data_IF_813625128905
#
_entry.id   IF_813625128905
#
_cell.length_a   1.000
_cell.length_b   1.000
_cell.length_c   1.000
_cell.angle_alpha   90.00
_cell.angle_beta   90.00
_cell.angle_gamma   90.00
#
_symmetry.space_group_name_H-M   'P 1'
#
loop_
_entity.id
_entity.type
_entity.pdbx_description
1 polymer ?
#
# COMPACT_ATOMS: atom_id res chain seq x y z
N UNK A 1 20.89 -24.94 -78.50
CA UNK A 1 21.69 -26.01 -77.25
C UNK A 1 21.77 -25.58 -76.39
N UNK A 2 21.01 -25.93 -75.06
CA UNK A 2 21.26 -25.46 -73.73
C UNK A 2 20.27 -24.85 -73.51
N UNK A 3 18.55 -25.05 -73.09
CA UNK A 3 18.40 -24.45 -72.07
C UNK A 3 18.86 -24.72 -70.53
N UNK A 4 18.60 -23.38 -69.63
CA UNK A 4 18.97 -23.68 -68.08
C UNK A 4 17.39 -22.83 -68.09
N UNK A 5 17.37 -23.32 -66.85
CA UNK A 5 16.01 -23.59 -65.85
C UNK A 5 16.01 -22.58 -64.77
N UNK A 6 14.85 -22.10 -64.55
CA UNK A 6 14.43 -21.53 -63.12
C UNK A 6 15.05 -21.17 -62.06
N UNK A 7 15.20 -20.51 -61.33
CA UNK A 7 15.20 -20.43 -60.30
C UNK A 7 14.62 -19.26 -59.39
N UNK A 8 13.49 -19.44 -59.65
CA UNK A 8 12.25 -18.34 -58.28
C UNK A 8 12.59 -18.45 -56.82
N UNK A 9 13.00 -18.17 -56.40
CA UNK A 9 13.57 -17.97 -55.09
C UNK A 9 12.48 -16.82 -54.03
N UNK A 10 11.29 -18.12 -54.00
CA UNK A 10 10.21 -17.32 -52.98
C UNK A 10 10.27 -16.52 -51.88
N UNK A 11 10.97 -15.23 -52.18
CA UNK A 11 10.84 -14.41 -50.55
C UNK A 11 9.96 -14.56 -49.92
N UNK A 12 9.38 -16.06 -48.65
CA UNK A 12 8.68 -15.81 -47.99
C UNK A 12 9.26 -15.02 -46.83
N UNK A 13 8.50 -13.44 -46.91
CA UNK A 13 8.90 -12.49 -46.19
C UNK A 13 7.53 -12.94 -44.83
N UNK A 14 7.91 -13.81 -43.93
CA UNK A 14 7.09 -13.81 -43.01
C UNK A 14 7.44 -12.64 -41.96
N UNK A 15 6.56 -11.43 -42.13
CA UNK A 15 6.43 -10.04 -41.54
C UNK A 15 5.62 -11.09 -39.87
N UNK A 16 6.25 -11.34 -38.87
CA UNK A 16 6.11 -11.78 -38.28
C UNK A 16 5.94 -10.30 -37.28
N UNK A 17 4.65 -10.34 -37.33
CA UNK A 17 3.72 -8.75 -36.67
C UNK A 17 4.11 -9.32 -34.94
N UNK A 18 4.72 -9.13 -34.87
CA UNK A 18 5.02 -8.28 -33.26
C UNK A 18 3.96 -7.66 -32.71
N UNK A 19 3.04 -8.37 -32.61
CA UNK A 19 2.02 -7.26 -31.97
C UNK A 19 2.62 -7.09 -30.09
N UNK A 20 3.03 -5.86 -30.11
CA UNK A 20 3.60 -5.72 -28.56
C UNK A 20 2.50 -5.45 -28.14
N UNK A 21 1.70 -6.82 -27.34
CA UNK A 21 0.67 -6.38 -26.51
C UNK A 21 1.60 -5.70 -25.27
N UNK A 22 1.14 -4.45 -24.73
CA UNK A 22 1.16 -3.53 -23.78
C UNK A 22 0.90 -4.75 -22.66
N UNK A 23 1.28 -5.47 -22.02
CA UNK A 23 0.42 -6.00 -20.79
C UNK A 23 0.77 -4.43 -19.95
N UNK A 24 -0.53 -4.16 -19.87
CA UNK A 24 -0.55 -3.21 -18.52
C UNK A 24 -0.14 -4.05 -17.00
N UNK A 25 0.69 -4.39 -16.63
CA UNK A 25 0.76 -5.27 -15.49
C UNK A 25 -0.45 -3.99 -14.62
N UNK A 26 -0.95 -4.45 -14.21
CA UNK A 26 -1.85 -3.50 -12.91
C UNK A 26 -1.11 -3.60 -11.50
N UNK A 27 -0.24 -2.35 -11.57
CA UNK A 27 0.97 -2.00 -10.76
C UNK A 27 0.28 -2.58 -9.43
N UNK A 28 0.69 -3.21 -8.37
CA UNK A 28 0.33 -3.58 -6.94
C UNK A 28 0.36 -1.98 -6.32
N UNK A 29 -1.02 -1.55 -6.06
CA UNK A 29 -0.88 -0.65 -5.02
C UNK A 29 -0.05 -0.14 -3.85
N UNK A 30 0.29 -1.41 -3.53
CA UNK A 30 0.88 -1.44 -2.34
C UNK A 30 2.71 -0.61 -2.79
N UNK A 31 3.50 -1.19 -4.02
CA UNK A 31 4.84 -0.82 -4.37
C UNK A 31 3.94 1.00 -4.87
N UNK A 32 2.97 1.07 -5.86
CA UNK A 32 2.70 2.60 -5.86
C UNK A 32 2.73 3.22 -4.39
N UNK A 33 2.24 3.51 -3.60
CA UNK A 33 1.72 3.56 -2.47
C UNK A 33 3.44 3.87 -1.95
N UNK A 34 4.04 2.94 -1.74
CA UNK A 34 5.07 2.92 -1.48
C UNK A 34 6.17 3.64 -1.88
N UNK A 35 6.22 3.82 -3.15
CA UNK A 35 7.23 4.42 -3.93
C UNK A 35 7.24 6.44 -4.11
N UNK A 36 5.12 6.39 -3.35
CA UNK A 36 4.72 7.55 -3.46
C UNK A 36 4.97 8.53 -2.58
N UNK A 37 4.78 7.82 -1.08
CA UNK A 37 4.61 8.21 0.49
C UNK A 37 6.31 8.32 0.58
N UNK A 38 7.19 7.42 0.27
CA UNK A 38 8.61 6.45 0.98
C UNK A 38 8.14 5.75 1.84
N UNK A 39 7.46 4.79 1.73
CA UNK A 39 7.23 3.94 2.74
C UNK A 39 7.80 2.35 2.27
N UNK A 40 8.22 1.66 3.15
CA UNK A 40 8.49 0.38 3.18
C UNK A 40 6.73 -0.39 1.96
N UNK A 41 7.17 -0.96 0.91
CA UNK A 41 5.76 -1.75 1.04
C UNK A 41 5.23 -3.15 1.30
N UNK A 42 6.12 -3.49 1.90
CA UNK A 42 6.13 -5.16 2.76
C UNK A 42 5.48 -4.00 4.02
N UNK A 43 6.25 -2.79 4.76
CA UNK A 43 5.46 -2.25 6.14
C UNK A 43 4.29 -2.38 5.66
N UNK A 44 3.45 -1.88 4.78
CA UNK A 44 1.91 -1.09 4.31
C UNK A 44 1.59 -2.37 4.20
N UNK A 45 2.17 -3.55 3.36
CA UNK A 45 1.53 -4.83 3.39
C UNK A 45 0.92 -5.72 5.14
N UNK A 46 1.92 -5.26 5.70
CA UNK A 46 2.25 -5.61 7.04
C UNK A 46 1.16 -5.03 7.92
N UNK A 47 0.58 -3.84 7.67
CA UNK A 47 0.07 -2.32 8.39
C UNK A 47 -1.30 -2.98 7.99
N UNK A 48 -1.69 -3.17 6.57
CA UNK A 48 -3.66 -4.00 6.28
C UNK A 48 -3.69 -5.16 6.44
N UNK A 49 -2.73 -6.49 6.74
CA UNK A 49 -2.56 -7.45 7.38
C UNK A 49 -3.21 -7.44 8.66
N UNK A 50 -2.53 -6.67 9.36
CA UNK A 50 -2.85 -6.37 11.28
C UNK A 50 -4.05 -5.79 11.26
N UNK A 51 -4.07 -4.77 10.36
CA UNK A 51 -6.17 -3.57 10.24
C UNK A 51 -7.01 -4.72 9.88
N UNK A 52 -7.14 -5.32 8.87
CA UNK A 52 -8.21 -5.90 8.27
C UNK A 52 -7.80 -7.68 7.91
N UNK A 53 -6.79 -8.02 8.13
CA UNK A 53 -6.62 -9.22 7.37
C UNK A 53 -6.86 -8.90 5.64
N UNK A 54 -6.33 -8.00 5.35
CA UNK A 54 -6.85 -7.62 3.54
C UNK A 54 -7.94 -7.58 3.42
N UNK A 55 -9.17 -7.24 4.26
CA UNK A 55 -10.53 -7.58 3.78
C UNK A 55 -10.88 -5.55 3.42
N UNK A 56 -11.06 -5.82 2.15
CA UNK A 56 -11.58 -4.00 1.78
C UNK A 56 -12.71 -3.84 2.55
N UNK A 57 -13.39 -4.66 2.27
CA UNK A 57 -14.72 -4.53 3.05
C UNK A 57 -14.90 -4.23 4.50
N UNK A 58 -14.17 -4.50 5.17
CA UNK A 58 -14.27 -4.13 6.49
C UNK A 58 -14.46 -3.07 7.20
N UNK A 59 -15.42 -2.92 7.90
CA UNK A 59 -16.15 -2.24 9.01
C UNK A 59 -15.54 -1.97 10.65
N UNK A 60 -15.11 -1.17 11.14
CA UNK A 60 -14.90 -1.35 12.59
C UNK A 60 -15.99 -0.12 13.23
N UNK A 61 -16.97 -0.13 13.55
CA UNK A 61 -17.81 0.34 14.41
C UNK A 61 -17.59 1.14 16.35
N UNK A 62 -16.66 -0.06 16.67
CA UNK A 62 -16.57 -0.23 18.40
C UNK A 62 -15.90 0.60 18.85
N UNK A 63 -15.16 1.71 17.97
CA UNK A 63 -14.63 2.83 18.81
C UNK A 63 -15.26 3.86 19.63
N UNK A 64 -14.99 4.12 20.71
CA UNK A 64 -15.59 4.56 21.97
C UNK A 64 -15.82 6.24 21.56
N UNK A 65 -15.02 6.67 20.79
CA UNK A 65 -15.49 8.14 20.32
C UNK A 65 -16.53 8.35 18.93
N UNK A 66 -17.35 7.02 18.74
CA UNK A 66 -18.32 7.40 17.91
C UNK A 66 -18.01 7.17 16.62
N UNK A 67 -16.35 7.24 15.87
CA UNK A 67 -15.78 7.30 14.77
C UNK A 67 -16.06 5.65 14.07
N UNK A 68 -15.59 5.36 13.41
CA UNK A 68 -15.64 4.07 12.89
C UNK A 68 -14.59 4.27 11.53
N UNK A 69 -13.69 2.97 11.43
CA UNK A 69 -12.75 2.49 10.68
C UNK A 69 -13.01 1.77 9.42
N UNK A 70 -12.83 2.04 7.90
CA UNK A 70 -12.85 1.76 6.90
C UNK A 70 -12.04 0.89 6.39
N UNK A 71 -12.19 -0.08 5.52
CA UNK A 71 -10.81 -0.71 4.59
C UNK A 71 -9.96 -1.33 5.04
N UNK A 72 -8.68 -1.34 3.85
CA UNK A 72 -7.72 -2.61 3.88
C UNK A 72 -6.93 -1.76 5.43
N UNK A 73 -7.22 -0.66 5.17
CA UNK A 73 -5.76 0.24 6.45
C UNK A 73 -6.73 0.42 7.41
N UNK A 74 -7.80 0.26 7.58
CA UNK A 74 -8.95 1.04 8.86
C UNK A 74 -8.95 2.08 8.64
N UNK A 75 -9.00 2.91 7.80
CA UNK A 75 -9.13 4.69 7.73
C UNK A 75 -10.58 4.79 8.56
N UNK A 76 -10.12 5.83 9.95
CA UNK A 76 -10.74 6.43 10.53
C UNK A 76 -11.75 7.29 10.00
N UNK A 77 -13.07 7.44 10.24
CA UNK A 77 -13.55 8.50 9.80
C UNK A 77 -13.33 9.59 10.15
N UNK A 78 -12.63 10.67 11.20
CA UNK A 78 -12.07 11.74 11.65
C UNK A 78 -11.30 11.97 10.20
N UNK A 79 -10.81 11.25 9.30
CA UNK A 79 -10.20 11.98 7.97
C UNK A 79 -10.93 12.15 6.82
N UNK A 80 -12.57 11.94 6.87
CA UNK A 80 -13.24 12.03 5.86
C UNK A 80 -13.50 13.48 5.80
N UNK A 81 -13.58 14.57 6.81
CA UNK A 81 -13.36 15.24 6.18
C UNK A 81 -12.59 16.49 5.06
N UNK A 82 -11.76 15.67 5.79
CA UNK A 82 -10.04 16.58 5.07
C UNK A 82 -10.21 15.51 3.65
N UNK A 83 -10.30 14.24 3.37
CA UNK A 83 -10.97 13.85 1.94
C UNK A 83 -11.46 14.16 1.11
N UNK A 84 -12.55 14.23 1.85
CA UNK A 84 -13.94 14.82 1.19
C UNK A 84 -13.64 16.47 0.36
N UNK A 85 -12.71 17.72 1.40
CA UNK A 85 -12.54 18.51 1.16
C UNK A 85 -11.49 19.02 0.09
N UNK A 86 -10.33 18.04 0.25
CA UNK A 86 -9.29 18.16 -0.55
C UNK A 86 -9.31 17.45 -1.97
N UNK A 87 -10.09 16.21 -1.74
CA UNK A 87 -9.92 15.19 -2.92
C UNK A 87 -11.40 14.72 -3.01
N UNK A 88 -12.56 15.40 -2.47
CA UNK A 88 -13.89 15.16 -2.98
C UNK A 88 -14.47 14.02 -2.74
N UNK A 89 -13.90 13.01 -1.97
CA UNK A 89 -13.72 11.65 -1.58
C UNK A 89 -15.37 11.47 -0.53
N UNK A 90 -15.78 10.55 -0.35
CA UNK A 90 -16.71 9.82 0.41
C UNK A 90 -16.68 8.48 1.19
N UNK A 91 -17.21 8.39 2.43
CA UNK A 91 -16.63 6.76 2.92
C UNK A 91 -16.69 5.92 1.36
N UNK A 92 -17.25 5.96 0.74
CA UNK A 92 -17.50 5.12 -0.41
C UNK A 92 -15.96 4.53 -0.98
N UNK A 93 -15.40 5.49 -1.34
CA UNK A 93 -14.12 5.62 -2.26
C UNK A 93 -13.31 4.95 -1.08
N UNK A 94 -13.41 4.48 0.58
CA UNK A 94 -12.30 3.60 1.10
C UNK A 94 -12.63 2.51 1.10
N UNK A 95 -13.39 2.03 0.48
CA UNK A 95 -13.72 0.45 0.29
C UNK A 95 -12.75 0.25 -1.29
N UNK A 96 -12.58 0.97 -2.40
CA UNK A 96 -11.62 0.76 -3.24
C UNK A 96 -10.37 0.51 -2.58
N UNK A 97 -9.47 -0.98 -2.75
CA UNK A 97 -8.39 -1.25 -2.05
C UNK A 97 -6.97 -0.23 -2.29
N UNK A 98 -6.91 0.19 -3.70
CA UNK A 98 -6.07 1.16 -4.10
C UNK A 98 -6.19 2.34 -3.45
N UNK A 99 -7.09 2.96 -3.65
CA UNK A 99 -7.88 4.22 -2.84
C UNK A 99 -7.09 4.12 -1.06
N UNK A 100 -7.57 3.25 -0.52
CA UNK A 100 -7.63 2.89 0.94
C UNK A 100 -6.27 3.00 1.55
N UNK A 101 -5.02 2.03 0.41
CA UNK A 101 -3.68 1.65 0.64
C UNK A 101 -3.41 2.97 0.52
N UNK A 102 -3.41 4.21 -1.02
CA UNK A 102 -3.04 5.17 -0.52
C UNK A 102 -3.25 6.40 0.19
N UNK A 103 -4.41 6.41 1.16
CA UNK A 103 -5.17 7.18 2.16
C UNK A 103 -4.10 6.84 3.42
N UNK A 104 -4.12 5.61 3.57
CA UNK A 104 -3.55 5.14 4.81
C UNK A 104 -2.01 5.16 4.63
N UNK A 105 -1.14 5.11 3.77
CA UNK A 105 0.16 5.16 3.43
C UNK A 105 0.12 6.80 3.43
N UNK A 106 -0.55 7.65 3.10
CA UNK A 106 0.10 8.86 3.35
C UNK A 106 -0.20 9.39 4.64
N UNK A 107 -1.71 8.86 5.54
CA UNK A 107 -1.80 9.51 7.05
C UNK A 107 -0.29 8.76 7.69
N UNK A 108 0.42 7.35 7.41
CA UNK A 108 1.40 7.08 7.79
C UNK A 108 2.68 7.71 7.64
N UNK A 109 2.70 8.49 6.39
CA UNK A 109 4.18 9.55 6.10
C UNK A 109 3.72 10.73 6.54
N UNK A 110 2.41 11.08 6.95
CA UNK A 110 2.27 11.81 8.05
C UNK A 110 2.98 11.84 9.28
N UNK A 111 2.72 10.49 9.75
CA UNK A 111 3.22 10.52 10.82
C UNK A 111 4.90 10.11 10.97
N UNK A 112 5.83 9.89 10.09
CA UNK A 112 6.68 9.84 9.73
C UNK A 112 7.11 11.25 9.42
N UNK A 113 6.50 12.02 8.88
CA UNK A 113 6.75 13.40 8.61
C UNK A 113 7.12 14.19 9.88
N UNK A 114 6.16 13.75 11.16
CA UNK A 114 5.96 14.74 12.07
C UNK A 114 7.05 13.63 13.41
N UNK A 115 7.20 13.02 13.22
CA UNK A 115 7.95 12.60 14.49
C UNK A 115 9.07 10.97 14.08
N UNK A 116 9.51 11.22 12.99
CA UNK A 116 10.56 10.62 12.00
C UNK A 116 10.16 8.65 11.56
N UNK A 117 11.22 8.20 10.73
CA UNK A 117 11.01 7.01 10.04
C UNK A 117 11.04 5.97 11.42
N UNK A 118 10.37 5.54 12.31
CA UNK A 118 10.44 4.61 13.36
C UNK A 118 9.23 4.65 13.81
N UNK A 119 9.62 3.22 14.85
CA UNK A 119 8.61 2.01 15.30
C UNK A 119 7.44 3.21 15.76
N UNK A 120 7.88 3.92 16.39
CA UNK A 120 6.84 4.94 17.35
C UNK A 120 5.94 5.82 16.52
N UNK A 121 6.32 6.18 15.07
CA UNK A 121 5.54 6.38 14.04
C UNK A 121 4.54 5.43 13.65
N UNK A 122 4.66 4.25 13.51
CA UNK A 122 4.12 3.35 13.13
C UNK A 122 3.18 2.96 14.56
N UNK A 123 3.24 3.04 15.20
CA UNK A 123 2.38 3.37 16.85
C UNK A 123 1.40 4.32 16.86
N UNK A 124 1.98 5.73 16.12
CA UNK A 124 0.84 6.74 15.93
C UNK A 124 0.13 6.92 15.19
N UNK A 125 0.03 6.11 14.49
CA UNK A 125 -0.73 5.93 12.97
C UNK A 125 -2.39 5.21 13.98
N UNK A 126 -1.91 4.46 14.56
CA UNK A 126 -3.49 3.92 15.37
C UNK A 126 -3.74 4.44 16.47
N UNK A 127 -2.67 5.30 17.25
CA UNK A 127 -3.30 5.90 18.90
C UNK A 127 -3.07 7.32 18.15
N UNK A 128 -2.69 8.00 17.38
CA UNK A 128 -2.22 9.51 17.24
C UNK A 128 -1.25 9.94 18.16
N UNK A 129 -0.81 10.81 18.63
CA UNK A 129 -0.03 11.62 18.43
C UNK A 129 0.38 12.49 20.31
N UNK A 130 -0.74 12.13 20.86
CA UNK A 130 -0.92 12.28 22.35
C UNK A 130 -0.23 12.47 23.41
N UNK A 131 0.52 12.83 24.19
CA UNK A 131 1.56 11.91 25.01
C UNK A 131 0.66 11.96 26.12
N UNK A 132 1.18 10.63 26.94
CA UNK A 132 0.69 10.15 28.04
C UNK A 132 1.40 8.55 27.72
N UNK A 133 2.23 8.42 28.86
CA UNK A 133 2.02 7.02 29.03
C UNK A 133 1.23 5.58 29.04
N UNK A 134 -0.20 5.88 29.10
CA UNK A 134 -0.95 5.21 28.48
C UNK A 134 -0.82 5.32 26.62
N UNK A 135 -1.04 5.89 26.17
CA UNK A 135 -0.82 6.12 25.05
C UNK A 135 0.54 5.58 24.06
N UNK A 136 1.53 6.18 25.11
CA UNK A 136 3.10 5.61 24.50
C UNK A 136 2.92 3.83 24.27
N UNK A 137 2.41 3.32 25.49
CA UNK A 137 2.32 1.67 25.95
C UNK A 137 1.88 1.40 24.34
N UNK A 138 0.51 1.59 24.15
CA UNK A 138 -0.69 1.37 23.28
C UNK A 138 0.36 1.31 21.93
N UNK A 139 0.68 2.87 21.66
CA UNK A 139 1.78 2.94 20.68
C UNK A 139 2.92 1.94 20.32
N UNK A 140 3.99 0.99 20.98
CA UNK A 140 4.49 0.08 21.33
C UNK A 140 3.65 -1.34 21.45
N UNK A 141 2.85 -1.58 21.75
CA UNK A 141 2.09 -2.70 21.60
C UNK A 141 1.26 -2.46 20.33
N UNK A 142 0.59 -2.26 19.50
CA UNK A 142 0.18 -1.53 18.07
C UNK A 142 1.86 -1.64 17.31
N UNK A 143 2.85 -1.16 17.74
CA UNK A 143 3.78 -1.07 16.44
C UNK A 143 4.35 -2.81 16.63
N UNK A 144 4.84 -3.18 17.59
CA UNK A 144 4.95 -4.87 18.00
C UNK A 144 4.18 -5.68 17.05
N UNK A 145 2.96 -5.40 17.11
CA UNK A 145 2.03 -6.60 16.14
C UNK A 145 2.41 -5.93 14.65
N UNK A 146 2.72 -4.97 14.50
CA UNK A 146 2.97 -4.85 12.89
C UNK A 146 4.64 -5.29 13.21
N UNK A 147 5.28 -4.87 13.89
CA UNK A 147 6.65 -5.29 13.59
C UNK A 147 7.18 -7.24 13.21
N UNK A 148 6.09 -7.66 14.04
CA UNK A 148 6.14 -9.32 13.64
C UNK A 148 5.60 -9.67 12.91
N UNK A 149 4.78 -8.97 12.43
CA UNK A 149 3.85 -9.47 10.62
C UNK A 149 5.19 -9.06 9.84
N UNK A 150 6.02 -8.36 9.80
CA UNK A 150 6.77 -7.48 9.00
C UNK A 150 7.60 -8.09 8.81
N UNK A 151 8.37 -8.65 10.14
CA UNK A 151 10.05 -9.41 9.96
C UNK A 151 9.48 -10.97 8.96
N UNK A 152 7.55 -11.62 8.92
CA UNK A 152 7.79 -12.50 8.62
C UNK A 152 7.44 -12.25 6.97
N UNK A 153 7.03 -10.88 6.67
CA UNK A 153 6.83 -10.77 5.21
C UNK A 153 8.20 -10.76 4.55
N UNK A 154 9.11 -9.76 5.19
CA UNK A 154 10.26 -9.18 4.75
C UNK A 154 10.88 -10.50 4.40
N UNK A 155 10.76 -11.64 5.08
CA UNK A 155 11.55 -13.46 4.75
C UNK A 155 11.04 -13.24 3.67
N UNK A 156 9.57 -13.45 3.49
CA UNK A 156 8.91 -14.09 2.35
C UNK A 156 9.12 -12.92 0.79
N UNK A 157 8.90 -11.69 1.27
CA UNK A 157 8.71 -10.70 -0.21
C UNK A 157 9.99 -10.14 -0.21
N UNK A 158 11.31 -9.79 0.76
CA UNK A 158 11.72 -8.75 1.00
C UNK A 158 11.70 -7.19 0.92
N UNK A 159 12.32 -6.53 1.62
CA UNK A 159 12.05 -5.26 2.21
C UNK A 159 13.07 -4.22 2.42
N UNK A 160 12.73 -2.90 2.44
CA UNK A 160 13.95 -2.28 2.29
C UNK A 160 15.02 -1.39 3.78
N UNK A 161 14.42 -1.95 5.02
CA UNK A 161 14.70 -2.35 6.10
C UNK A 161 15.18 -1.01 6.92
N UNK A 162 14.58 -0.08 6.95
CA UNK A 162 14.96 1.39 7.12
C UNK A 162 14.41 1.93 8.44
N UNK A 163 13.79 1.12 8.78
CA UNK A 163 12.66 1.73 10.58
C UNK A 163 13.65 1.32 11.32
N UNK A 164 14.50 3.03 12.16
CA UNK A 164 14.93 2.87 13.58
C UNK A 164 13.91 2.46 14.51
N UNK A 165 15.05 2.19 15.87
CA UNK A 165 14.21 1.65 16.93
C UNK A 165 14.45 2.63 17.54
N UNK A 166 13.04 3.78 17.99
CA UNK A 166 13.19 4.97 18.69
C UNK A 166 14.12 5.68 18.11
#
# INVERSE_FOLDING_TARGET
>A
MHLYVVKSTIKCLLFLCFFSVKVWASENCYIQAGARYNVDPTLIYSIAGVESDHDNLAINKANSNGTADYGLMQINSIWLPHLKKHFGASVNDLFDSCYNIHVGTWILSNAFAKWGYNWKSVGAYNVGFGQSIKKDRLRSKYANKIYTRYKKYCALYGCTGNLRMY
#
